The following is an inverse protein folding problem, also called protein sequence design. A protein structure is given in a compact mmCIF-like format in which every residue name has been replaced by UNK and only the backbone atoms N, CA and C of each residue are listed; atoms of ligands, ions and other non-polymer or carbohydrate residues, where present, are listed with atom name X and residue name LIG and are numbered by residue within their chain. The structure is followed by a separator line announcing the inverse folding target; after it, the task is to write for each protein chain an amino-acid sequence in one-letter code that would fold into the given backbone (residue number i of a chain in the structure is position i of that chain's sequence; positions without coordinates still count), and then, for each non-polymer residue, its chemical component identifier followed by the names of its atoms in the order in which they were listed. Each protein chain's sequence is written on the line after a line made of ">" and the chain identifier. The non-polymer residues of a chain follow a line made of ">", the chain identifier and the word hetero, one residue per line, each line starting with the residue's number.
data_IF_632170620805
#
_entry.id   IF_632170620805
#
_cell.length_a   1.000
_cell.length_b   1.000
_cell.length_c   1.000
_cell.angle_alpha   90.00
_cell.angle_beta   90.00
_cell.angle_gamma   90.00
#
_symmetry.space_group_name_H-M   'P 1'
#
loop_
_entity.id
_entity.type
_entity.pdbx_description
1 polymer ?
#
# COMPACT_ATOMS: atom_id res chain seq x y z
N UNK A 1 -0.57 -9.25 -13.18
CA UNK A 1 -1.03 -10.72 -12.83
C UNK A 1 -0.80 -10.12 -11.07
N UNK A 2 -1.41 -11.17 -10.63
CA UNK A 2 -1.43 -11.57 -8.97
C UNK A 2 0.05 -11.83 -8.81
N UNK A 3 0.54 -10.56 -7.16
CA UNK A 3 1.82 -11.11 -6.79
C UNK A 3 1.79 -11.83 -6.03
N UNK A 4 0.52 -12.36 -5.33
CA UNK A 4 0.50 -13.36 -4.20
C UNK A 4 0.07 -14.42 -5.10
N UNK A 5 0.47 -15.67 -4.77
CA UNK A 5 -0.20 -16.90 -4.96
C UNK A 5 -1.51 -17.31 -4.12
N UNK A 6 -2.01 -18.69 -4.75
CA UNK A 6 -3.05 -18.92 -3.78
C UNK A 6 -2.67 -19.35 -2.66
N UNK A 7 -1.68 -20.36 -2.88
CA UNK A 7 -0.91 -21.21 -1.05
C UNK A 7 -1.10 -19.33 0.05
N UNK A 8 0.00 -18.43 -0.71
CA UNK A 8 0.32 -17.24 0.24
C UNK A 8 -1.33 -16.90 0.96
N UNK A 9 -1.44 -16.38 -0.15
CA UNK A 9 -3.65 -16.06 0.52
C UNK A 9 -4.53 -17.18 1.15
N UNK A 10 -3.98 -18.59 1.32
CA UNK A 10 -4.63 -19.35 2.81
C UNK A 10 -4.11 -19.37 3.45
N UNK A 11 -2.46 -18.97 3.41
CA UNK A 11 -1.69 -19.05 4.86
C UNK A 11 -1.91 -17.47 5.66
N UNK A 12 -2.28 -16.29 4.87
CA UNK A 12 -2.50 -15.27 5.40
C UNK A 12 -3.87 -15.05 6.58
N UNK A 13 -4.60 -15.90 5.32
CA UNK A 13 -5.77 -15.70 5.39
C UNK A 13 -6.21 -16.66 6.87
N UNK A 14 -5.34 -17.68 6.84
CA UNK A 14 -5.53 -18.61 8.50
C UNK A 14 -4.33 -17.56 9.60
N UNK A 15 -3.40 -17.50 9.39
CA UNK A 15 -2.55 -16.57 9.91
C UNK A 15 -3.91 -15.10 10.97
N UNK A 16 -3.84 -14.25 10.07
CA UNK A 16 -4.75 -12.86 9.94
C UNK A 16 -6.14 -13.45 11.19
N UNK A 17 -6.69 -15.09 10.73
CA UNK A 17 -7.50 -15.14 11.78
C UNK A 17 -7.38 -15.38 13.07
N UNK A 18 -6.36 -15.70 13.24
CA UNK A 18 -5.65 -16.06 14.72
C UNK A 18 -4.96 -14.30 15.54
N UNK A 19 -4.20 -13.97 14.45
CA UNK A 19 -3.29 -12.85 15.05
C UNK A 19 -4.30 -11.33 15.41
N UNK A 20 -4.47 -11.51 14.03
CA UNK A 20 -5.51 -10.20 14.02
C UNK A 20 -6.69 -9.41 15.09
N UNK A 21 -6.09 -9.24 16.25
CA UNK A 21 -7.01 -8.60 17.37
C UNK A 21 -8.18 -7.77 16.44
N UNK A 22 -7.71 -6.88 16.15
CA UNK A 22 -8.35 -5.58 15.97
C UNK A 22 -7.92 -5.48 14.37
N UNK A 23 -9.25 -4.42 13.68
CA UNK A 23 -8.67 -3.32 12.69
C UNK A 23 -7.28 -2.85 12.89
N UNK A 24 -6.74 -3.21 11.56
CA UNK A 24 -5.78 -2.07 10.99
C UNK A 24 -5.51 -1.22 9.75
N UNK A 25 -4.92 -0.21 9.73
CA UNK A 25 -5.17 0.69 8.55
C UNK A 25 -3.59 0.27 8.25
N UNK A 26 -3.29 0.62 7.24
CA UNK A 26 -1.81 0.28 6.58
C UNK A 26 -2.36 1.68 5.91
N UNK A 27 -1.17 3.09 5.94
CA UNK A 27 -1.00 3.67 5.59
C UNK A 27 0.16 3.55 4.44
N UNK A 28 0.15 3.34 2.63
CA UNK A 28 0.86 3.73 1.69
C UNK A 28 1.23 5.22 1.22
N UNK A 29 3.09 5.23 1.07
CA UNK A 29 3.23 6.70 0.86
C UNK A 29 3.87 6.41 -0.89
N UNK A 30 2.89 6.62 -1.48
CA UNK A 30 3.35 6.24 -3.35
C UNK A 30 3.29 7.50 -3.89
N UNK A 31 3.40 7.77 -5.47
CA UNK A 31 3.08 8.46 -5.85
C UNK A 31 2.02 8.53 -7.37
N UNK A 32 1.05 9.08 -7.09
CA UNK A 32 -0.06 8.61 -7.86
C UNK A 32 0.01 9.46 -9.09
N UNK A 33 0.36 8.56 -9.93
CA UNK A 33 -0.06 9.21 -11.13
C UNK A 33 -1.19 9.36 -11.70
N UNK A 34 -1.92 10.81 -11.11
CA UNK A 34 -3.21 10.73 -11.50
C UNK A 34 -2.94 12.20 -12.57
N UNK A 35 -3.45 11.55 -13.59
CA UNK A 35 -3.38 11.85 -14.82
C UNK A 35 -2.56 11.64 -16.32
N UNK A 36 -3.14 11.99 -17.34
CA UNK A 36 -1.74 11.94 -18.35
C UNK A 36 -0.52 12.30 -18.35
N UNK A 37 -0.13 13.02 -17.26
CA UNK A 37 1.20 14.26 -16.83
C UNK A 37 1.90 13.38 -16.35
N UNK A 38 2.90 12.82 -17.06
CA UNK A 38 4.53 12.09 -15.98
C UNK A 38 5.01 13.44 -15.65
N UNK A 39 5.14 13.71 -14.35
CA UNK A 39 6.31 14.86 -13.72
C UNK A 39 7.54 14.58 -13.73
N UNK A 40 8.51 14.98 -14.66
CA UNK A 40 10.06 14.65 -14.50
C UNK A 40 10.72 14.94 -12.95
N UNK A 41 11.18 13.88 -12.75
CA UNK A 41 11.78 14.10 -11.29
C UNK A 41 11.14 13.21 -10.11
N UNK A 42 9.43 12.75 -10.56
CA UNK A 42 8.70 12.33 -9.54
C UNK A 42 8.49 10.69 -10.37
N UNK A 43 9.38 10.29 -10.77
CA UNK A 43 9.15 8.91 -11.29
C UNK A 43 9.75 7.26 -9.90
N UNK A 44 8.38 6.88 -9.72
CA UNK A 44 8.48 5.57 -8.75
C UNK A 44 8.40 4.51 -9.85
N UNK A 45 8.88 3.62 -10.52
CA UNK A 45 8.41 2.27 -10.74
C UNK A 45 8.27 1.51 -10.03
N UNK A 46 8.53 1.12 -8.83
CA UNK A 46 7.90 0.01 -8.12
C UNK A 46 6.99 0.41 -7.21
N UNK A 47 6.39 1.94 -7.41
CA UNK A 47 5.14 2.46 -6.67
C UNK A 47 3.95 1.45 -7.02
N UNK A 48 3.57 1.22 -8.10
CA UNK A 48 2.55 0.63 -8.80
C UNK A 48 2.38 -0.99 -8.23
N UNK A 49 3.89 -1.58 -8.06
CA UNK A 49 4.06 -3.08 -7.35
C UNK A 49 3.50 -2.84 -5.92
N UNK A 50 4.46 -1.95 -5.36
CA UNK A 50 3.90 -1.93 -4.03
C UNK A 50 2.15 -1.77 -3.59
N UNK A 51 2.05 -1.01 -4.37
CA UNK A 51 0.15 -0.52 -4.02
C UNK A 51 -0.84 -1.81 -4.45
N UNK A 52 -0.67 -2.87 -5.63
CA UNK A 52 -1.03 -4.05 -5.96
C UNK A 52 -0.70 -4.72 -5.45
N UNK A 53 0.50 -5.61 -4.28
CA UNK A 53 0.91 -6.06 -3.72
C UNK A 53 -0.36 -5.91 -2.04
N UNK A 54 0.05 -4.68 -1.66
CA UNK A 54 -0.84 -4.36 -0.69
C UNK A 54 -2.17 -4.38 -0.75
N UNK A 55 -3.14 -4.14 -1.74
CA UNK A 55 -4.54 -4.16 -2.47
C UNK A 55 -4.62 -5.64 -2.53
N UNK A 56 -3.74 -6.70 -2.57
CA UNK A 56 -3.86 -7.87 -2.94
C UNK A 56 -3.69 -8.37 -1.07
N UNK A 57 -3.39 -7.81 -0.30
CA UNK A 57 -2.57 -8.82 1.10
C UNK A 57 -4.44 -8.06 2.03
N UNK A 58 -5.05 -6.70 2.10
CA UNK A 58 -5.81 -5.96 2.65
C UNK A 58 -7.08 -6.81 2.15
N UNK A 59 -7.42 -7.05 0.66
CA UNK A 59 -8.57 -8.22 -0.18
C UNK A 59 -8.44 -9.56 1.02
N UNK A 60 -6.89 -9.94 1.70
CA UNK A 60 -7.12 -11.28 2.38
C UNK A 60 -8.52 -11.05 3.65
N UNK A 61 -8.70 -10.17 4.31
CA UNK A 61 -8.96 -10.14 5.46
C UNK A 61 -10.09 -9.00 5.69
N UNK A 62 -11.11 -8.41 5.66
CA UNK A 62 -11.41 -7.08 6.03
C UNK A 62 -11.73 -6.09 7.41
N UNK A 63 -10.37 -7.04 8.81
CA UNK A 63 -9.81 -6.00 9.35
C UNK A 63 -8.67 -5.15 8.91
N UNK A 64 -7.83 -5.34 7.51
CA UNK A 64 -7.25 -4.41 6.77
C UNK A 64 -7.84 -3.66 5.83
N UNK A 65 -7.56 -2.22 6.51
CA UNK A 65 -7.60 -1.70 5.66
C UNK A 65 -6.40 -0.61 4.94
N UNK A 66 -6.44 -0.24 3.31
CA UNK A 66 -5.40 0.70 2.49
C UNK A 66 -5.78 1.74 2.62
N UNK A 67 -4.89 2.66 3.13
CA UNK A 67 -5.57 4.07 2.68
C UNK A 67 -3.65 4.76 1.81
N UNK A 68 -3.74 5.18 0.98
CA UNK A 68 -2.88 5.35 0.08
C UNK A 68 -2.60 6.99 0.36
N UNK A 69 -1.68 7.70 0.47
CA UNK A 69 -1.45 9.06 0.57
C UNK A 69 -0.14 9.41 -1.07
N UNK A 70 -0.24 10.56 -1.81
CA UNK A 70 0.50 11.50 -2.52
C UNK A 70 1.94 11.70 -2.16
N UNK A 71 2.96 10.91 -1.86
CA UNK A 71 3.76 11.91 -1.71
C UNK A 71 4.45 13.56 -1.95
N UNK A 72 3.75 13.81 -2.99
CA UNK A 72 3.91 15.10 -3.49
C UNK A 72 2.76 16.08 -2.91
N UNK A 73 1.90 15.70 -3.02
CA UNK A 73 0.64 16.29 -2.51
C UNK A 73 0.21 16.23 -1.15
N UNK A 74 0.11 15.36 -0.45
CA UNK A 74 -0.65 14.83 0.95
C UNK A 74 0.95 15.27 1.85
N UNK A 75 1.36 16.39 1.61
CA UNK A 75 2.34 16.83 2.23
C UNK A 75 2.55 17.05 3.95
N UNK A 76 1.51 17.36 4.52
CA UNK A 76 1.09 17.10 5.86
C UNK A 76 1.27 15.90 6.68
N UNK A 77 0.74 14.74 5.66
CA UNK A 77 0.73 13.25 6.06
C UNK A 77 2.45 12.62 5.76
N UNK A 78 2.91 13.27 5.41
CA UNK A 78 4.15 12.96 5.12
C UNK A 78 5.42 13.35 6.07
N UNK A 79 4.97 14.59 6.36
CA UNK A 79 5.38 15.27 7.61
C UNK A 79 5.29 14.32 9.03
N UNK A 80 4.38 14.37 9.24
CA UNK A 80 3.76 13.77 10.46
C UNK A 80 4.21 12.50 10.53
N UNK A 81 4.40 11.46 9.78
CA UNK A 81 4.85 10.59 9.51
C UNK A 81 6.82 10.19 9.27
N UNK A 82 7.09 11.20 9.21
CA UNK A 82 9.02 11.42 9.00
C UNK A 82 9.11 10.54 7.50
N UNK A 83 8.18 10.55 6.48
CA UNK A 83 8.37 9.51 5.16
C UNK A 83 9.52 10.38 4.57
N UNK A 84 10.70 9.95 4.27
CA UNK A 84 11.26 10.66 3.01
C UNK A 84 12.18 9.73 1.94
N UNK A 85 11.04 8.64 2.08
CA UNK A 85 11.53 7.68 0.47
C UNK A 85 10.13 6.91 0.45
N UNK A 86 9.60 6.90 -0.87
CA UNK A 86 8.82 5.66 -1.46
C UNK A 86 9.35 4.98 -2.24
N UNK A 87 8.50 3.79 -2.93
CA UNK A 87 7.43 3.24 -1.67
C UNK A 87 7.49 3.46 -0.32
N UNK A 88 6.40 3.58 0.45
CA UNK A 88 6.85 3.66 2.15
C UNK A 88 5.08 2.81 2.29
#
# INVERSE_FOLDING_TARGET
>A
MSILTQEDKKTLKTRFRKELKKDITINLFSVRTSGLLILPGRDCPTCPQAQSLLEEVVAVTPKLSLEVYDFYSDQEAVQQQDIERIPC
#
